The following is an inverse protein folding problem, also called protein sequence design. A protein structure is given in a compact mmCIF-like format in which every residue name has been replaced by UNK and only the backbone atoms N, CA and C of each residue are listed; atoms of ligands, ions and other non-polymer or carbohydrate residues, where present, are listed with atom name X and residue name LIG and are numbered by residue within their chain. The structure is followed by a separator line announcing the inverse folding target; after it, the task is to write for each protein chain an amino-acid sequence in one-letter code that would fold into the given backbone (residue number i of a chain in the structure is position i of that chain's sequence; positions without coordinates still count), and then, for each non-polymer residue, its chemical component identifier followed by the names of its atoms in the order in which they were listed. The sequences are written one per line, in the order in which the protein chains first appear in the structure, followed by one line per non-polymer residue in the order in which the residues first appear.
data_IF_816457057809
#
_entry.id   IF_816457057809
#
_cell.length_a   1.000
_cell.length_b   1.000
_cell.length_c   1.000
_cell.angle_alpha   90.00
_cell.angle_beta   90.00
_cell.angle_gamma   90.00
#
_symmetry.space_group_name_H-M   'P 1'
#
loop_
_entity.id
_entity.type
_entity.pdbx_description
1 polymer ?
#
# COMPACT_ATOMS: atom_id res chain seq x y z
N UNK A 1 -27.20 61.98 -21.83
CA UNK A 1 -26.06 60.84 -22.15
C UNK A 1 -26.40 59.39 -21.52
N UNK A 2 -26.80 58.60 -22.61
CA UNK A 2 -27.61 57.33 -22.38
C UNK A 2 -26.97 56.39 -21.09
N UNK A 3 -27.83 55.81 -20.29
CA UNK A 3 -27.14 54.87 -19.77
C UNK A 3 -27.94 53.24 -20.24
N UNK A 4 -27.02 52.32 -20.30
CA UNK A 4 -27.12 51.21 -21.29
C UNK A 4 -26.01 49.93 -20.26
N UNK A 5 -27.05 49.23 -19.13
CA UNK A 5 -27.69 47.98 -18.57
C UNK A 5 -26.42 46.66 -18.70
N UNK A 6 -26.60 46.04 -17.75
CA UNK A 6 -26.01 44.22 -17.55
C UNK A 6 -26.47 43.44 -18.11
N UNK A 7 -25.52 42.89 -18.47
CA UNK A 7 -26.63 40.93 -18.02
C UNK A 7 -25.54 40.52 -17.80
N UNK A 8 -26.00 39.86 -16.48
CA UNK A 8 -26.01 38.78 -15.16
C UNK A 8 -26.40 37.53 -15.69
N UNK A 9 -25.78 36.45 -15.97
CA UNK A 9 -26.59 35.00 -16.26
C UNK A 9 -26.15 33.84 -14.98
N UNK A 10 -27.45 33.89 -14.08
CA UNK A 10 -27.56 33.16 -13.42
C UNK A 10 -28.43 31.49 -14.19
N UNK A 11 -27.40 30.93 -13.74
CA UNK A 11 -28.60 29.53 -14.12
C UNK A 11 -28.83 28.59 -13.00
N UNK A 12 -30.19 28.81 -12.89
CA UNK A 12 -31.38 28.20 -11.56
C UNK A 12 -31.91 27.10 -12.34
N UNK A 13 -31.53 25.52 -11.65
CA UNK A 13 -32.18 24.60 -12.04
C UNK A 13 -32.68 24.47 -10.66
N UNK A 14 -34.32 23.97 -10.80
CA UNK A 14 -35.39 23.99 -10.16
C UNK A 14 -35.85 22.75 -10.52
N UNK A 15 -35.25 21.67 -9.12
CA UNK A 15 -35.86 20.15 -9.65
C UNK A 15 -37.18 19.60 -8.23
N UNK A 16 -38.43 20.05 -8.60
CA UNK A 16 -39.51 19.93 -7.10
C UNK A 16 -39.20 18.50 -6.55
N UNK A 17 -39.79 18.73 -5.37
CA UNK A 17 -39.85 17.62 -4.23
C UNK A 17 -41.61 17.10 -4.79
N UNK A 18 -41.50 15.61 -4.33
CA UNK A 18 -42.70 14.93 -3.56
C UNK A 18 -42.10 14.25 -2.65
N UNK A 19 -43.23 14.39 -1.15
CA UNK A 19 -42.51 13.53 -0.32
C UNK A 19 -43.28 12.25 -0.01
N UNK A 20 -43.28 11.18 0.24
CA UNK A 20 -43.93 10.25 0.79
C UNK A 20 -43.59 9.45 2.27
N UNK A 21 -43.72 9.07 3.30
CA UNK A 21 -43.01 8.42 4.31
C UNK A 21 -43.29 7.05 4.01
N UNK A 22 -41.81 6.71 4.81
CA UNK A 22 -41.87 5.17 5.56
C UNK A 22 -41.37 4.69 6.51
N UNK A 23 -41.98 4.98 7.71
CA UNK A 23 -40.55 4.66 9.39
C UNK A 23 -40.56 3.09 8.58
N UNK A 24 -39.24 2.83 8.91
CA UNK A 24 -39.31 1.29 9.15
C UNK A 24 -37.92 1.18 10.83
N UNK A 25 -38.02 0.76 11.86
CA UNK A 25 -37.45 0.50 12.72
C UNK A 25 -36.49 -0.65 12.24
N UNK A 26 -35.41 0.16 12.22
CA UNK A 26 -33.97 -0.46 12.50
C UNK A 26 -33.79 -1.03 13.71
N UNK A 27 -33.56 -2.41 14.13
CA UNK A 27 -32.83 -2.47 15.31
C UNK A 27 -31.60 -2.21 15.44
N UNK A 28 -30.57 -2.13 16.29
CA UNK A 28 -29.73 -1.89 17.02
C UNK A 28 -28.77 -3.21 16.29
N UNK A 29 -27.36 -3.16 15.25
CA UNK A 29 -26.57 -3.74 14.70
C UNK A 29 -25.91 -4.50 16.17
N UNK A 30 -26.21 -5.67 16.43
CA UNK A 30 -25.49 -5.94 17.73
C UNK A 30 -23.86 -6.42 16.67
N UNK A 31 -22.35 -6.12 17.42
CA UNK A 31 -21.60 -6.15 17.10
C UNK A 31 -21.07 -7.47 18.08
N UNK A 32 -21.71 -8.81 17.26
CA UNK A 32 -21.25 -9.89 18.22
C UNK A 32 -20.10 -10.71 16.94
N UNK A 33 -18.67 -10.84 17.60
CA UNK A 33 -17.41 -10.98 17.62
C UNK A 33 -17.92 -13.11 17.18
N UNK A 34 -18.35 -13.53 16.38
CA UNK A 34 -17.48 -14.98 16.69
C UNK A 34 -16.83 -15.42 15.44
N UNK A 35 -15.95 -15.07 16.16
CA UNK A 35 -14.55 -15.93 15.10
C UNK A 35 -14.73 -17.70 15.34
N UNK A 36 -15.51 -18.33 14.88
CA UNK A 36 -15.55 -19.69 15.06
C UNK A 36 -13.53 -20.37 14.46
N UNK A 37 -12.79 -20.14 15.24
CA UNK A 37 -11.25 -21.13 14.14
C UNK A 37 -11.74 -22.58 14.21
N UNK A 38 -11.32 -22.75 12.47
CA UNK A 38 -10.92 -23.69 11.76
C UNK A 38 -9.87 -24.27 11.71
N UNK A 39 -9.39 -25.26 12.76
CA UNK A 39 -8.29 -25.81 12.62
C UNK A 39 -8.57 -26.91 11.26
N UNK A 40 -7.46 -26.73 10.37
CA UNK A 40 -7.42 -27.15 8.71
C UNK A 40 -5.51 -27.58 9.74
N UNK A 41 -5.58 -29.03 10.14
CA UNK A 41 -4.13 -29.60 10.05
C UNK A 41 -3.72 -30.64 8.83
N UNK A 42 -2.83 -30.07 8.24
CA UNK A 42 -1.70 -30.60 7.25
C UNK A 42 -0.39 -30.90 7.97
N UNK A 43 -0.41 -32.59 7.70
CA UNK A 43 0.54 -33.70 8.03
C UNK A 43 1.15 -33.64 6.81
N UNK A 44 2.23 -33.72 6.18
CA UNK A 44 2.88 -34.77 6.07
C UNK A 44 4.62 -34.56 5.89
N UNK A 45 4.84 -35.52 6.43
CA UNK A 45 6.60 -35.88 6.07
C UNK A 45 7.75 -35.26 5.12
N UNK A 46 8.51 -35.11 5.56
CA UNK A 46 9.77 -36.12 5.87
C UNK A 46 10.48 -36.39 5.21
N UNK A 47 11.75 -36.36 5.02
CA UNK A 47 13.02 -36.92 4.58
C UNK A 47 13.89 -35.95 4.68
N UNK A 48 14.88 -37.04 5.48
CA UNK A 48 16.73 -36.58 6.10
C UNK A 48 16.97 -37.52 4.44
N UNK A 49 17.94 -37.17 4.61
CA UNK A 49 18.94 -38.52 4.32
C UNK A 49 20.26 -37.67 3.73
N UNK A 50 21.40 -37.99 4.28
CA UNK A 50 22.40 -36.95 4.28
C UNK A 50 23.38 -37.56 3.16
N UNK A 51 24.83 -37.28 3.37
CA UNK A 51 25.58 -37.12 1.37
C UNK A 51 26.93 -38.57 1.32
N UNK A 52 26.88 -38.50 0.47
CA UNK A 52 28.47 -39.65 0.14
C UNK A 52 29.52 -39.45 -0.13
N UNK A 53 30.45 -39.60 -0.58
CA UNK A 53 31.58 -39.04 -1.39
C UNK A 53 31.82 -40.00 -2.71
N UNK A 54 32.73 -39.63 -3.42
CA UNK A 54 33.82 -40.61 -4.34
C UNK A 54 34.58 -41.31 -3.56
N UNK A 55 35.46 -42.31 -4.41
CA UNK A 55 36.24 -42.00 -5.01
C UNK A 55 36.65 -42.32 -6.34
N UNK A 56 37.51 -41.96 -7.32
CA UNK A 56 38.58 -42.46 -8.10
C UNK A 56 39.45 -43.86 -8.05
N UNK A 57 39.28 -44.18 -9.42
CA UNK A 57 40.62 -45.34 -9.69
C UNK A 57 39.76 -45.71 -11.07
N UNK A 58 40.78 -45.47 -11.93
CA UNK A 58 42.03 -46.83 -12.22
C UNK A 58 41.39 -47.07 -14.69
N UNK A 59 42.48 -47.10 -14.75
CA UNK A 59 41.85 -47.55 -16.34
C UNK A 59 41.95 -48.95 -17.11
N UNK A 60 41.64 -49.20 -17.85
CA UNK A 60 41.12 -50.92 -18.13
C UNK A 60 41.13 -50.91 -20.22
N UNK A 61 42.20 -50.93 -20.48
CA UNK A 61 42.40 -51.24 -22.00
C UNK A 61 41.67 -52.34 -22.32
N UNK A 62 41.12 -52.68 -23.44
CA UNK A 62 40.69 -53.25 -24.38
C UNK A 62 40.39 -53.19 -25.53
N UNK A 63 41.22 -53.30 -26.62
CA UNK A 63 41.30 -54.42 -27.85
C UNK A 63 40.04 -53.41 -29.23
N UNK A 64 40.37 -53.95 -30.36
CA UNK A 64 39.64 -53.09 -31.75
C UNK A 64 39.03 -54.49 -31.96
N UNK A 65 37.40 -54.66 -32.31
CA UNK A 65 37.10 -55.87 -32.80
C UNK A 65 35.73 -55.00 -34.06
N UNK A 66 35.88 -54.92 -35.33
CA UNK A 66 35.49 -54.61 -36.36
C UNK A 66 33.97 -55.11 -36.00
N UNK A 67 33.27 -54.44 -36.27
CA UNK A 67 31.73 -54.40 -36.69
C UNK A 67 31.43 -53.38 -38.20
N UNK A 68 31.71 -54.16 -39.16
CA UNK A 68 30.68 -53.87 -40.29
C UNK A 68 30.02 -52.51 -40.84
N UNK A 69 31.10 -51.75 -41.39
CA UNK A 69 30.56 -50.69 -42.43
C UNK A 69 29.20 -51.65 -43.14
N UNK A 70 27.99 -51.16 -42.49
CA UNK A 70 26.81 -50.84 -43.32
C UNK A 70 26.96 -49.42 -43.86
N UNK A 71 26.77 -49.44 -44.82
CA UNK A 71 26.39 -48.34 -45.86
C UNK A 71 25.00 -48.22 -45.85
N UNK A 72 24.39 -47.46 -44.73
CA UNK A 72 23.04 -47.08 -44.43
C UNK A 72 22.88 -45.99 -45.97
N UNK A 73 22.41 -46.20 -46.94
CA UNK A 73 22.02 -45.22 -47.73
C UNK A 73 21.04 -44.52 -47.02
N UNK A 74 21.72 -43.40 -46.32
CA UNK A 74 20.74 -41.89 -45.99
C UNK A 74 19.86 -41.96 -47.15
N UNK A 75 18.99 -41.89 -47.47
CA UNK A 75 18.16 -41.27 -48.15
C UNK A 75 17.83 -39.77 -47.89
N UNK A 76 17.96 -38.74 -48.43
CA UNK A 76 18.50 -37.86 -48.41
C UNK A 76 17.35 -37.28 -47.74
N UNK A 77 17.83 -36.63 -46.40
CA UNK A 77 16.84 -36.35 -45.02
C UNK A 77 16.03 -34.87 -46.19
N UNK A 78 14.86 -35.11 -46.32
CA UNK A 78 14.25 -34.09 -46.94
C UNK A 78 13.94 -32.78 -46.58
N UNK A 79 15.09 -32.56 -46.23
CA UNK A 79 15.17 -30.93 -45.42
C UNK A 79 14.16 -29.97 -46.19
N UNK A 80 13.31 -29.90 -46.59
CA UNK A 80 12.28 -28.77 -47.29
C UNK A 80 13.00 -26.98 -46.90
N UNK A 81 12.97 -26.44 -47.43
CA UNK A 81 13.49 -25.21 -46.96
C UNK A 81 12.37 -24.61 -45.30
N UNK A 82 13.61 -24.26 -44.80
CA UNK A 82 13.53 -22.93 -44.06
C UNK A 82 11.88 -22.72 -43.79
N UNK A 83 10.57 -22.15 -43.47
CA UNK A 83 9.65 -21.78 -43.53
C UNK A 83 9.82 -20.57 -42.88
N UNK A 84 9.69 -19.69 -44.18
CA UNK A 84 10.22 -18.10 -43.79
C UNK A 84 9.04 -17.33 -43.13
N UNK A 85 9.76 -16.77 -41.64
CA UNK A 85 8.93 -15.82 -40.84
C UNK A 85 8.88 -14.30 -40.83
N UNK A 86 8.50 -13.19 -41.16
CA UNK A 86 8.85 -12.14 -41.90
C UNK A 86 7.99 -11.11 -40.62
N UNK A 87 6.69 -11.84 -40.34
CA UNK A 87 5.62 -10.84 -39.77
C UNK A 87 4.83 -11.62 -38.49
N UNK A 88 4.44 -10.85 -38.02
CA UNK A 88 3.29 -11.45 -37.08
C UNK A 88 2.52 -12.62 -37.40
N UNK A 89 1.65 -11.62 -38.44
CA UNK A 89 0.74 -12.77 -39.18
C UNK A 89 1.54 -14.15 -39.32
N UNK A 90 2.47 -14.13 -39.68
CA UNK A 90 3.43 -15.18 -40.46
C UNK A 90 3.51 -16.03 -39.53
N UNK A 91 3.97 -15.95 -38.14
CA UNK A 91 4.09 -16.29 -37.10
C UNK A 91 2.69 -16.73 -36.16
N UNK A 92 1.72 -16.03 -35.81
CA UNK A 92 0.61 -16.27 -35.71
C UNK A 92 -0.15 -17.16 -36.05
N UNK A 93 -0.36 -17.59 -38.11
CA UNK A 93 -0.55 -18.24 -38.59
C UNK A 93 0.14 -19.70 -38.64
N UNK A 94 1.56 -19.73 -38.22
CA UNK A 94 2.33 -20.98 -37.71
C UNK A 94 1.49 -21.46 -37.09
N UNK A 95 1.89 -20.48 -35.87
CA UNK A 95 0.95 -21.19 -34.14
C UNK A 95 0.03 -21.95 -34.44
N UNK A 96 -1.10 -21.26 -35.12
CA UNK A 96 -2.50 -21.60 -35.93
C UNK A 96 -2.33 -23.29 -36.51
N UNK A 97 -1.56 -23.16 -37.54
CA UNK A 97 -1.12 -24.57 -38.19
C UNK A 97 -0.74 -25.49 -37.06
N UNK A 98 -0.32 -25.45 -36.32
CA UNK A 98 0.12 -25.81 -35.63
C UNK A 98 -0.65 -26.65 -34.51
N UNK A 99 -2.07 -25.83 -34.65
CA UNK A 99 -3.07 -25.95 -33.34
C UNK A 99 -2.86 -25.59 -31.82
N UNK A 100 -1.25 -24.86 -31.77
CA UNK A 100 -1.28 -24.58 -30.70
C UNK A 100 -1.73 -23.12 -29.80
N UNK A 101 -2.72 -22.90 -30.13
CA UNK A 101 -3.55 -21.71 -29.73
C UNK A 101 -3.57 -21.73 -28.16
N UNK A 102 -3.20 -22.90 -27.40
CA UNK A 102 -2.88 -23.08 -26.03
C UNK A 102 -2.06 -22.29 -25.63
N UNK A 103 -1.33 -21.47 -26.10
CA UNK A 103 -0.16 -20.51 -25.79
C UNK A 103 -0.80 -19.57 -25.58
N UNK A 104 -1.75 -18.56 -26.37
CA UNK A 104 -1.85 -17.49 -26.38
C UNK A 104 -3.35 -17.31 -26.47
N UNK A 105 -4.28 -18.29 -26.13
CA UNK A 105 -6.25 -17.86 -26.50
C UNK A 105 -6.05 -18.56 -27.77
N UNK A 106 -5.91 -17.17 -28.80
CA UNK A 106 -6.68 -17.43 -29.92
C UNK A 106 -5.83 -16.61 -31.01
N UNK A 107 -5.92 -16.56 -31.99
CA UNK A 107 -5.36 -15.82 -33.24
C UNK A 107 -4.88 -14.43 -32.96
N UNK A 108 -6.07 -13.70 -32.53
CA UNK A 108 -5.97 -12.27 -32.30
C UNK A 108 -5.09 -12.03 -31.14
N UNK A 109 -4.90 -12.37 -30.29
CA UNK A 109 -4.41 -12.63 -28.80
C UNK A 109 -2.93 -12.74 -29.06
N UNK A 110 -2.34 -13.63 -30.20
CA UNK A 110 -1.17 -13.97 -30.82
C UNK A 110 -0.48 -12.60 -31.41
N UNK A 111 -1.36 -12.38 -32.33
CA UNK A 111 -1.46 -11.34 -32.77
C UNK A 111 -1.17 -9.79 -32.09
N UNK A 112 -1.79 -9.76 -31.03
CA UNK A 112 -1.87 -8.23 -30.01
C UNK A 112 -0.73 -8.60 -29.30
N UNK A 113 -0.28 -9.84 -29.03
CA UNK A 113 0.68 -9.87 -27.97
C UNK A 113 2.51 -9.89 -29.22
N UNK A 114 1.88 -10.07 -30.55
CA UNK A 114 3.59 -10.16 -31.05
C UNK A 114 3.62 -8.89 -31.70
N UNK A 115 2.52 -7.70 -31.80
CA UNK A 115 2.31 -6.73 -31.89
C UNK A 115 3.37 -6.08 -30.54
N UNK A 116 2.67 -6.01 -29.51
CA UNK A 116 3.74 -4.96 -28.69
C UNK A 116 4.95 -6.04 -28.48
N UNK A 117 5.29 -7.29 -28.69
CA UNK A 117 6.73 -7.21 -28.39
C UNK A 117 7.45 -6.83 -29.49
N UNK A 118 6.88 -6.32 -30.73
CA UNK A 118 7.40 -6.07 -32.02
C UNK A 118 7.56 -3.84 -32.03
N UNK A 119 6.99 -3.60 -30.71
CA UNK A 119 6.91 -2.43 -30.74
C UNK A 119 7.97 -1.28 -31.31
N UNK A 120 9.18 -1.90 -30.82
CA UNK A 120 11.02 -1.47 -31.43
C UNK A 120 10.98 -2.03 -32.36
N UNK A 121 11.12 -3.47 -32.54
CA UNK A 121 11.71 -4.21 -33.36
C UNK A 121 11.28 -5.02 -33.62
N UNK A 122 10.91 -6.64 -34.62
CA UNK A 122 10.56 -7.18 -35.01
C UNK A 122 11.03 -8.29 -34.13
N UNK A 123 10.52 -9.38 -33.32
CA UNK A 123 10.92 -10.06 -32.19
C UNK A 123 11.55 -11.29 -33.15
N UNK A 124 13.14 -11.22 -33.84
CA UNK A 124 13.55 -12.26 -34.67
C UNK A 124 13.72 -13.26 -34.00
N UNK A 125 13.80 -13.54 -33.19
CA UNK A 125 14.28 -14.74 -32.18
C UNK A 125 13.53 -15.70 -32.00
N UNK A 126 12.21 -15.14 -31.57
CA UNK A 126 10.88 -15.96 -31.96
C UNK A 126 10.42 -16.53 -33.38
N UNK A 127 10.64 -15.72 -34.43
CA UNK A 127 10.29 -15.72 -35.67
C UNK A 127 11.54 -16.76 -35.95
N UNK A 128 12.93 -16.65 -35.62
CA UNK A 128 13.81 -17.53 -36.05
C UNK A 128 13.01 -19.17 -35.29
N UNK A 129 12.98 -19.12 -33.90
CA UNK A 129 12.30 -20.57 -33.75
C UNK A 129 11.30 -21.05 -34.37
N UNK A 130 10.20 -20.33 -34.16
CA UNK A 130 9.09 -20.59 -35.46
C UNK A 130 9.71 -21.53 -36.58
N UNK A 131 10.66 -20.63 -37.37
CA UNK A 131 10.53 -21.30 -38.48
C UNK A 131 11.75 -22.83 -38.07
N UNK A 132 12.32 -22.45 -37.48
CA UNK A 132 12.84 -24.18 -37.20
C UNK A 132 12.23 -25.42 -36.90
N UNK A 133 10.90 -25.12 -35.95
CA UNK A 133 10.31 -25.54 -35.49
C UNK A 133 9.02 -26.14 -36.56
N UNK A 134 9.50 -27.27 -37.50
CA UNK A 134 8.68 -27.77 -38.65
C UNK A 134 7.48 -28.69 -38.40
N UNK A 135 8.04 -29.78 -36.99
CA UNK A 135 6.70 -30.61 -37.12
C UNK A 135 5.86 -30.46 -35.57
N UNK A 136 5.55 -28.77 -35.31
CA UNK A 136 4.56 -28.17 -34.22
C UNK A 136 5.24 -28.77 -32.99
N UNK A 137 5.93 -30.02 -32.51
CA UNK A 137 6.44 -30.59 -31.21
C UNK A 137 6.77 -29.60 -30.14
N UNK A 138 7.63 -29.00 -30.62
CA UNK A 138 8.61 -27.97 -29.78
C UNK A 138 8.26 -26.24 -29.89
N UNK A 139 7.17 -26.20 -30.36
CA UNK A 139 6.31 -24.93 -30.51
C UNK A 139 6.02 -23.86 -29.82
N UNK A 140 5.73 -24.26 -28.40
CA UNK A 140 6.06 -24.20 -27.14
C UNK A 140 7.70 -23.69 -26.46
N UNK A 141 8.09 -23.99 -26.60
CA UNK A 141 9.61 -23.51 -26.44
C UNK A 141 10.16 -22.52 -27.05
N UNK A 142 9.69 -21.85 -28.29
CA UNK A 142 9.55 -20.68 -29.15
C UNK A 142 9.09 -19.36 -27.87
N UNK A 143 9.29 -18.91 -26.98
CA UNK A 143 8.94 -17.88 -26.49
C UNK A 143 9.08 -16.71 -27.12
N UNK A 144 8.02 -15.90 -26.99
CA UNK A 144 7.62 -14.63 -27.48
C UNK A 144 8.29 -13.57 -26.20
N UNK A 145 9.54 -12.65 -26.73
CA UNK A 145 9.85 -11.98 -25.80
C UNK A 145 8.90 -11.04 -25.08
N UNK A 146 9.26 -10.87 -23.93
CA UNK A 146 8.22 -9.54 -22.97
C UNK A 146 8.48 -8.44 -23.82
N UNK A 147 7.62 -7.30 -23.99
CA UNK A 147 7.12 -6.60 -24.90
C UNK A 147 8.24 -5.31 -24.25
N UNK A 148 8.99 -4.68 -24.68
CA UNK A 148 9.78 -3.69 -24.45
C UNK A 148 8.79 -2.38 -23.61
N UNK A 149 9.43 -2.05 -22.79
CA UNK A 149 8.69 -1.17 -21.83
C UNK A 149 8.18 0.02 -22.36
N UNK A 150 7.21 0.66 -22.20
CA UNK A 150 6.85 2.09 -22.89
C UNK A 150 8.29 3.43 -22.49
N UNK A 151 8.05 4.21 -23.59
CA UNK A 151 8.56 5.04 -23.01
C UNK A 151 7.27 5.80 -22.05
N UNK A 152 7.95 7.11 -21.01
CA UNK A 152 7.17 8.18 -20.03
C UNK A 152 6.06 8.83 -21.44
N UNK A 153 6.90 9.36 -22.37
CA UNK A 153 5.48 10.53 -22.90
C UNK A 153 4.59 9.18 -23.34
N UNK A 154 4.73 7.98 -23.52
CA UNK A 154 3.78 7.19 -24.32
C UNK A 154 2.87 6.71 -23.15
N UNK A 155 3.47 6.25 -22.19
CA UNK A 155 2.64 6.12 -20.75
C UNK A 155 1.08 7.15 -20.50
N UNK A 156 2.37 7.96 -20.30
CA UNK A 156 1.08 9.40 -20.10
C UNK A 156 0.22 9.94 -21.11
N UNK A 157 0.81 9.41 -22.26
CA UNK A 157 -0.09 9.82 -24.02
C UNK A 157 -1.38 8.92 -23.05
N UNK A 158 -1.86 7.24 -23.26
CA UNK A 158 -2.50 6.57 -22.74
C UNK A 158 -2.93 6.56 -21.51
N UNK A 159 -2.41 7.19 -20.62
CA UNK A 159 -3.44 7.75 -19.25
C UNK A 159 -4.40 9.21 -19.85
N UNK A 160 -3.82 10.22 -20.55
CA UNK A 160 -4.69 10.95 -20.67
C UNK A 160 -5.99 10.59 -21.68
N UNK A 161 -5.61 9.68 -22.80
CA UNK A 161 -6.26 8.88 -23.83
C UNK A 161 -7.26 8.29 -23.38
N UNK A 162 -7.01 7.17 -21.94
CA UNK A 162 -8.25 6.47 -21.33
C UNK A 162 -8.65 7.30 -20.49
N UNK A 163 -8.58 8.51 -20.32
CA UNK A 163 -8.94 9.34 -19.24
C UNK A 163 -9.43 8.98 -17.16
N UNK A 164 -7.69 8.50 -17.23
CA UNK A 164 -7.19 8.28 -16.18
C UNK A 164 -6.81 9.39 -15.18
N UNK A 165 -7.39 9.76 -14.09
CA UNK A 165 -6.82 11.17 -13.14
C UNK A 165 -6.03 10.48 -12.57
N UNK A 166 -4.73 11.14 -12.62
CA UNK A 166 -3.67 11.01 -11.89
C UNK A 166 -3.20 12.27 -11.01
N UNK A 167 -3.25 12.01 -9.82
CA UNK A 167 -2.68 13.12 -8.63
C UNK A 167 -1.48 13.84 -9.27
N UNK A 168 -1.29 13.44 -9.29
CA UNK A 168 0.36 14.04 -10.06
C UNK A 168 0.18 14.78 -10.88
N UNK A 169 0.57 16.18 -10.62
CA UNK A 169 0.30 17.41 -11.75
C UNK A 169 0.79 17.49 -13.32
N UNK A 170 2.29 16.34 -13.01
CA UNK A 170 2.93 16.40 -14.52
C UNK A 170 3.44 14.86 -14.70
N UNK A 171 2.49 13.94 -15.48
CA UNK A 171 3.12 12.62 -15.25
C UNK A 171 4.47 12.29 -16.30
N UNK A 172 5.03 13.22 -16.93
CA UNK A 172 6.33 12.70 -17.35
C UNK A 172 7.34 13.23 -16.75
N UNK A 173 7.02 14.14 -16.02
CA UNK A 173 7.98 14.68 -14.90
C UNK A 173 8.32 13.85 -13.73
N UNK A 174 6.90 13.48 -12.99
CA UNK A 174 7.16 12.11 -12.59
C UNK A 174 7.34 10.53 -12.52
N UNK A 175 7.22 10.79 -14.02
CA UNK A 175 7.62 8.91 -14.49
C UNK A 175 8.77 9.26 -14.77
N UNK A 176 9.57 10.10 -15.11
CA UNK A 176 11.08 10.53 -15.16
C UNK A 176 11.86 10.10 -13.97
N UNK A 177 11.24 10.62 -12.77
CA UNK A 177 11.34 10.53 -11.33
C UNK A 177 11.66 9.35 -10.76
N UNK A 178 10.27 8.37 -11.27
CA UNK A 178 10.48 6.59 -11.21
C UNK A 178 11.07 6.31 -11.78
N UNK A 179 11.56 6.42 -13.30
CA UNK A 179 12.55 5.16 -13.80
C UNK A 179 13.57 5.43 -13.87
N UNK A 180 13.55 6.11 -12.97
CA UNK A 180 15.72 5.87 -12.83
C UNK A 180 15.96 4.46 -11.84
N UNK A 181 16.65 3.35 -12.71
CA UNK A 181 16.67 2.41 -12.56
C UNK A 181 16.13 1.01 -12.69
N UNK A 182 14.92 1.05 -12.40
CA UNK A 182 13.78 -0.52 -12.47
C UNK A 182 12.79 -0.44 -14.29
N UNK A 183 12.57 0.91 -14.41
CA UNK A 183 11.39 1.18 -15.64
C UNK A 183 10.10 0.52 -15.08
N UNK A 184 9.87 0.75 -13.81
CA UNK A 184 8.31 0.16 -13.59
C UNK A 184 7.22 0.84 -13.89
N UNK A 185 7.74 2.15 -13.96
CA UNK A 185 6.50 3.15 -14.05
C UNK A 185 5.69 2.94 -15.31
N UNK A 186 6.33 2.87 -15.88
CA UNK A 186 6.44 2.84 -17.71
C UNK A 186 5.75 1.49 -18.14
N UNK A 187 6.44 0.32 -17.50
CA UNK A 187 5.99 -0.84 -17.49
C UNK A 187 4.46 -0.99 -17.32
N UNK A 188 4.10 -0.31 -16.23
CA UNK A 188 2.80 0.07 -15.54
C UNK A 188 1.47 0.47 -16.74
N UNK A 189 1.77 1.36 -17.69
CA UNK A 189 1.13 1.82 -18.64
C UNK A 189 0.51 0.87 -19.76
N UNK A 190 1.10 -0.50 -19.46
CA UNK A 190 0.76 -1.81 -20.95
C UNK A 190 -1.27 -1.94 -20.40
N UNK A 191 -1.66 -1.90 -19.22
CA UNK A 191 -3.22 -2.21 -19.43
C UNK A 191 -3.18 -1.49 -20.48
N UNK A 192 -3.06 0.05 -20.55
CA UNK A 192 -3.71 1.33 -20.60
C UNK A 192 -3.72 1.56 -22.41
N UNK A 193 -2.91 0.83 -22.61
CA UNK A 193 -2.43 0.74 -24.26
C UNK A 193 -3.93 0.03 -24.94
N UNK A 194 -3.58 -0.01 -26.30
CA UNK A 194 -4.73 -0.91 -27.21
C UNK A 194 -6.24 -0.81 -27.05
N UNK A 195 -6.83 0.67 -26.10
CA UNK A 195 -8.22 0.47 -26.19
C UNK A 195 -8.93 0.17 -24.73
N UNK A 196 -7.87 -1.15 -24.46
CA UNK A 196 -8.05 -1.49 -23.34
C UNK A 196 -8.40 -0.90 -21.86
N UNK A 197 -7.97 0.27 -21.91
CA UNK A 197 -8.07 1.32 -20.96
C UNK A 197 -8.28 0.80 -19.38
N UNK A 198 -7.61 -0.46 -18.91
CA UNK A 198 -7.99 -1.03 -17.69
C UNK A 198 -6.96 -0.04 -16.61
N UNK A 199 -7.80 1.19 -16.10
CA UNK A 199 -7.15 1.72 -15.28
C UNK A 199 -7.42 0.66 -13.77
N UNK A 200 -7.58 -0.25 -13.46
CA UNK A 200 -8.10 -0.75 -12.15
C UNK A 200 -6.48 -1.65 -12.19
N UNK A 201 -5.96 -2.00 -13.30
CA UNK A 201 -4.57 -3.33 -13.59
C UNK A 201 -3.19 -1.65 -13.55
N UNK A 202 -3.66 -0.72 -14.03
CA UNK A 202 -2.28 0.59 -14.29
C UNK A 202 -2.29 0.94 -12.32
N UNK A 203 -3.58 1.15 -11.69
CA UNK A 203 -3.73 1.34 -10.47
C UNK A 203 -2.66 0.70 -9.25
N UNK A 204 -3.47 -1.01 -10.00
CA UNK A 204 -2.51 -1.87 -9.11
C UNK A 204 -1.38 -2.01 -9.46
N UNK A 205 -0.78 -2.11 -10.38
CA UNK A 205 0.29 -1.60 -10.95
C UNK A 205 2.13 -0.53 -10.67
N UNK A 206 0.82 0.71 -10.34
CA UNK A 206 1.73 1.35 -9.63
C UNK A 206 1.86 1.48 -8.16
N UNK A 207 0.49 0.80 -7.53
CA UNK A 207 0.73 0.67 -6.07
C UNK A 207 1.72 -0.70 -5.55
N UNK A 208 1.95 -1.67 -6.40
CA UNK A 208 2.76 -3.49 -6.12
C UNK A 208 4.00 -2.27 -6.77
N UNK A 209 4.29 -2.28 -7.87
CA UNK A 209 5.62 -1.58 -8.18
C UNK A 209 6.68 -0.61 -8.32
N UNK A 210 5.73 0.72 -8.29
CA UNK A 210 6.26 1.73 -7.96
C UNK A 210 5.93 2.55 -6.69
N UNK A 211 4.70 2.07 -5.91
CA UNK A 211 4.13 2.99 -4.92
C UNK A 211 4.05 1.81 -3.77
N UNK A 212 4.92 0.71 -3.74
CA UNK A 212 5.24 -0.32 -3.26
C UNK A 212 4.75 -0.33 -1.67
N UNK A 213 4.61 0.28 -1.08
CA UNK A 213 3.94 0.62 0.55
C UNK A 213 2.51 0.72 0.24
N UNK A 214 1.76 1.41 -0.76
CA UNK A 214 0.69 1.29 -1.02
C UNK A 214 -0.59 -0.01 -1.04
N UNK A 215 0.08 -1.15 -1.92
CA UNK A 215 -0.66 -2.11 -1.86
C UNK A 215 -0.96 -3.30 -0.69
N UNK A 216 -0.02 -2.99 0.05
CA UNK A 216 0.38 -3.90 1.52
C UNK A 216 -0.37 -2.96 2.11
N UNK A 217 -0.76 -1.64 2.27
CA UNK A 217 -1.20 -0.46 3.34
C UNK A 217 -2.85 -0.97 2.88
N UNK A 218 -3.14 -0.64 1.14
CA UNK A 218 -4.45 -0.96 1.05
C UNK A 218 -5.28 -2.35 0.97
N UNK A 219 -4.12 -3.54 1.27
CA UNK A 219 -4.79 -4.56 1.26
C UNK A 219 -5.13 -5.13 2.86
N UNK A 220 -4.14 -4.61 4.09
CA UNK A 220 -4.31 -4.31 5.13
C UNK A 220 -5.64 -3.82 6.23
N UNK A 221 -5.62 -2.42 5.16
CA UNK A 221 -7.11 -1.42 5.67
C UNK A 221 -8.07 -1.85 4.84
N UNK A 222 -8.23 -2.74 3.80
CA UNK A 222 -9.48 -3.54 3.39
C UNK A 222 -9.90 -4.17 4.33
N UNK A 223 -8.84 -5.39 4.90
CA UNK A 223 -9.44 -6.60 6.12
C UNK A 223 -9.68 -5.74 7.04
N UNK A 224 -9.22 -4.48 7.60
CA UNK A 224 -9.23 -4.49 8.65
C UNK A 224 -10.50 -3.28 8.69
N UNK A 225 -11.60 -3.06 7.78
CA UNK A 225 -12.29 -2.44 7.14
C UNK A 225 -12.47 -0.45 7.76
N UNK A 226 -10.85 -0.36 7.25
CA UNK A 226 -10.88 0.74 7.40
C UNK A 226 -11.05 1.88 6.55
N UNK A 227 -11.03 1.19 5.45
CA UNK A 227 -11.11 2.06 3.98
C UNK A 227 -12.35 0.62 3.37
N UNK A 228 -12.67 1.58 2.18
CA UNK A 228 -13.05 0.79 1.26
C UNK A 228 -12.39 0.60 -0.09
N UNK A 229 -12.64 -0.86 -0.44
CA UNK A 229 -11.71 -1.79 -1.66
C UNK A 229 -11.36 -0.54 -2.70
N UNK A 230 -12.76 0.01 -3.27
CA UNK A 230 -13.06 0.84 -4.28
C UNK A 230 -11.98 2.14 -3.66
N UNK A 231 -11.10 2.76 -4.96
CA UNK A 231 -9.74 3.69 -5.10
C UNK A 231 -9.57 3.31 -3.74
N UNK A 232 -8.94 2.58 -2.85
CA UNK A 232 -7.85 2.80 -2.15
C UNK A 232 -6.43 3.20 -2.20
N UNK A 233 -6.06 2.62 -3.09
CA UNK A 233 -4.46 2.43 -3.91
C UNK A 233 -4.76 3.95 -4.85
N UNK A 234 -5.71 4.45 -5.06
CA UNK A 234 -5.60 5.52 -5.84
C UNK A 234 -5.17 6.90 -5.01
N UNK A 235 -6.20 6.21 -3.87
CA UNK A 235 -6.52 7.58 -2.69
C UNK A 235 -4.51 7.36 -2.22
N UNK A 236 -4.16 5.89 -2.11
CA UNK A 236 -2.75 5.66 -1.35
C UNK A 236 -1.87 6.73 -2.37
N UNK A 237 -1.93 6.73 -3.14
CA UNK A 237 -0.84 7.00 -4.78
C UNK A 237 -0.95 8.56 -3.79
N UNK A 238 -1.95 9.06 -4.41
CA UNK A 238 -2.72 10.51 -4.54
C UNK A 238 -2.03 11.37 -3.11
N UNK A 239 -2.36 10.66 -1.90
CA UNK A 239 -1.60 11.00 -0.59
C UNK A 239 -0.22 11.34 -1.07
N UNK A 240 0.56 10.55 -1.55
CA UNK A 240 1.62 11.28 -1.57
C UNK A 240 2.17 12.22 -2.09
N UNK A 241 1.22 12.77 -2.56
CA UNK A 241 1.35 14.31 -3.82
C UNK A 241 0.34 15.54 -3.22
N UNK A 242 -0.37 15.19 -2.29
CA UNK A 242 -1.18 16.23 -1.49
C UNK A 242 -0.10 17.63 -1.12
N UNK A 243 -0.63 18.54 -1.17
CA UNK A 243 0.20 19.88 -0.87
C UNK A 243 0.34 20.05 0.82
N UNK A 244 -0.97 19.52 1.23
CA UNK A 244 -1.97 19.82 2.58
C UNK A 244 -0.25 19.11 3.28
N UNK A 245 0.18 19.75 4.63
CA UNK A 245 1.12 19.07 5.06
C UNK A 245 0.55 17.92 6.26
N UNK A 246 -1.11 18.17 6.58
CA UNK A 246 -1.54 17.56 7.74
C UNK A 246 -1.81 16.51 7.28
N UNK A 247 -2.23 16.57 6.12
CA UNK A 247 -3.53 15.53 5.58
C UNK A 247 -1.84 14.61 4.62
N UNK A 248 -0.90 14.75 3.84
CA UNK A 248 0.77 14.07 4.26
C UNK A 248 1.10 13.09 5.60
N UNK A 249 1.20 14.13 6.78
CA UNK A 249 1.34 13.78 7.77
C UNK A 249 0.84 12.33 8.28
N UNK A 250 -1.07 12.52 8.00
CA UNK A 250 -1.65 11.66 8.46
C UNK A 250 -1.41 10.62 7.91
N UNK A 251 -1.17 10.67 6.24
CA UNK A 251 -0.82 9.42 5.52
C UNK A 251 0.21 8.94 5.56
N UNK A 252 1.04 9.34 6.20
CA UNK A 252 2.30 8.48 7.00
C UNK A 252 2.22 7.85 8.00
N UNK A 253 1.64 8.47 8.71
CA UNK A 253 1.39 7.58 9.90
C UNK A 253 0.15 6.45 10.21
N UNK A 254 -0.61 6.76 9.41
CA UNK A 254 -1.36 5.50 9.02
C UNK A 254 -0.51 4.47 8.18
N UNK A 255 0.49 4.69 7.05
CA UNK A 255 1.51 3.90 6.70
C UNK A 255 2.12 3.00 8.07
N UNK A 256 2.71 4.16 8.51
CA UNK A 256 3.57 3.19 9.57
C UNK A 256 2.82 2.35 10.65
N UNK A 257 1.42 2.48 10.76
CA UNK A 257 0.75 2.08 11.53
C UNK A 257 0.57 0.47 11.18
N UNK A 258 -0.18 0.50 9.69
CA UNK A 258 -0.18 -0.64 9.07
C UNK A 258 1.20 -1.04 8.93
N UNK A 259 2.46 -0.71 8.75
CA UNK A 259 3.67 -1.13 8.73
C UNK A 259 4.15 -1.89 9.93
N UNK A 260 4.03 -1.50 11.32
CA UNK A 260 4.09 -1.73 12.45
C UNK A 260 3.65 -2.76 13.11
N UNK A 261 2.05 -2.67 12.96
CA UNK A 261 1.15 -3.30 13.51
C UNK A 261 1.23 -4.89 13.12
N UNK A 262 1.64 -5.21 11.86
CA UNK A 262 1.16 -6.68 10.86
C UNK A 262 -0.05 -6.45 10.72
N UNK A 263 -0.63 -7.55 10.42
CA UNK A 263 -2.13 -7.95 10.02
C UNK A 263 -3.40 -7.80 11.32
N UNK A 264 -2.77 -7.33 12.46
CA UNK A 264 -3.47 -6.75 13.40
C UNK A 264 -4.20 -5.96 13.42
N UNK A 265 -5.53 -5.64 12.84
CA UNK A 265 -6.83 -4.73 13.00
C UNK A 265 -6.60 -4.25 14.77
N UNK A 266 -6.72 -4.53 15.64
CA UNK A 266 -6.58 -3.98 16.61
C UNK A 266 -5.54 -2.64 17.06
N UNK A 267 -4.22 -3.25 16.73
CA UNK A 267 -2.99 -2.42 16.80
C UNK A 267 -3.11 -1.53 16.04
N UNK A 268 -3.48 -1.73 14.74
CA UNK A 268 -3.98 -0.59 14.07
C UNK A 268 -4.69 -0.02 14.26
N UNK A 269 -5.88 0.21 14.37
CA UNK A 269 -7.00 1.04 15.20
C UNK A 269 -6.46 1.94 16.77
N UNK A 270 -5.89 1.21 17.61
CA UNK A 270 -5.46 1.33 18.22
C UNK A 270 -3.92 2.63 17.84
N UNK A 271 -3.36 2.17 17.16
CA UNK A 271 -2.53 3.09 16.36
C UNK A 271 -3.01 4.43 16.01
N UNK A 272 -4.13 4.31 15.28
CA UNK A 272 -5.02 5.36 14.50
C UNK A 272 -5.58 6.43 15.20
N UNK A 273 -6.26 5.34 16.24
CA UNK A 273 -6.99 6.16 17.54
C UNK A 273 -6.43 5.95 18.14
N UNK A 274 -5.41 6.66 18.98
CA UNK A 274 -4.95 6.15 20.57
C UNK A 274 -5.63 6.57 21.23
N UNK A 275 -6.70 7.87 20.98
CA UNK A 275 -7.98 7.80 22.43
C UNK A 275 -9.22 7.10 22.03
N UNK A 276 -9.42 5.74 21.25
CA UNK A 276 -10.38 5.28 21.17
C UNK A 276 -11.05 4.49 22.03
N UNK A 277 -9.71 4.18 22.81
CA UNK A 277 -10.29 3.09 24.52
C UNK A 277 -9.64 3.54 25.52
N UNK A 278 -10.16 4.48 26.64
CA UNK A 278 -9.24 4.35 28.07
C UNK A 278 -8.93 3.31 28.41
N UNK A 279 -7.90 3.23 28.62
CA UNK A 279 -7.42 1.85 29.39
C UNK A 279 -7.38 2.12 30.64
N UNK A 280 -8.35 1.40 30.99
CA UNK A 280 -8.54 1.66 32.62
C UNK A 280 -7.72 0.92 33.23
N UNK A 281 -7.14 1.95 33.91
CA UNK A 281 -6.08 1.80 34.56
C UNK A 281 -6.26 1.24 35.74
N UNK A 282 -6.35 -0.26 36.18
CA UNK A 282 -6.63 -0.39 37.57
C UNK A 282 -5.65 -0.81 38.40
N UNK A 283 -5.60 -0.69 39.92
CA UNK A 283 -4.27 -0.83 40.85
C UNK A 283 -3.44 -2.04 40.56
N UNK A 284 -4.21 -3.35 40.22
CA UNK A 284 -3.71 -4.09 40.29
C UNK A 284 -3.19 -4.16 39.04
N UNK A 285 -3.74 -3.67 37.83
CA UNK A 285 -2.56 -4.16 36.60
C UNK A 285 -1.86 -3.13 36.42
N UNK A 286 -2.06 -1.83 36.95
CA UNK A 286 -0.85 -0.98 36.93
C UNK A 286 0.51 -1.26 37.87
N UNK A 287 0.14 -1.64 38.81
CA UNK A 287 1.44 -2.15 39.91
C UNK A 287 1.73 -3.67 39.49
N UNK A 288 1.13 -4.81 38.97
CA UNK A 288 1.60 -6.21 38.12
C UNK A 288 2.51 -5.33 36.93
N UNK A 289 2.39 -4.56 36.17
CA UNK A 289 3.18 -3.56 35.17
C UNK A 289 4.46 -2.81 35.52
N UNK A 290 4.19 -2.31 36.62
CA UNK A 290 5.11 -1.71 37.09
C UNK A 290 6.57 -2.71 37.94
N UNK A 291 5.81 -3.32 38.84
CA UNK A 291 7.07 -4.46 38.74
C UNK A 291 7.61 -5.46 38.67
N UNK A 292 6.44 -5.97 37.59
CA UNK A 292 7.17 -7.01 36.33
C UNK A 292 8.31 -5.98 35.13
N UNK A 293 8.39 -5.10 35.23
CA UNK A 293 9.05 -4.02 34.27
C UNK A 293 10.28 -3.41 35.53
N UNK A 294 9.84 -3.85 37.00
CA UNK A 294 11.62 -3.19 38.02
C UNK A 294 11.49 -1.65 37.98
N UNK A 295 10.30 -1.24 38.06
CA UNK A 295 10.50 0.23 37.64
C UNK A 295 10.46 0.95 39.08
N UNK A 296 9.96 -0.20 40.39
CA UNK A 296 10.10 0.02 41.42
C UNK A 296 11.32 0.56 42.01
N UNK A 297 12.11 -0.03 41.62
CA UNK A 297 13.68 -0.10 41.93
C UNK A 297 14.66 1.67 41.34
N UNK A 298 13.65 2.11 40.73
CA UNK A 298 14.20 3.63 40.29
C UNK A 298 13.12 4.13 40.95
N UNK A 299 11.90 4.74 41.02
CA UNK A 299 10.80 5.44 41.43
C UNK A 299 10.32 5.34 42.67
N UNK A 300 10.10 4.23 43.46
CA UNK A 300 9.65 3.50 44.82
C UNK A 300 9.06 2.58 44.33
N UNK A 301 8.55 2.20 45.32
CA UNK A 301 7.07 0.93 45.56
C UNK A 301 5.54 1.92 44.72
N UNK A 302 4.87 0.86 44.32
CA UNK A 302 3.95 1.32 43.21
C UNK A 302 2.77 1.74 43.50
N UNK A 303 2.27 1.52 44.58
CA UNK A 303 1.41 2.29 45.77
C UNK A 303 1.62 3.99 46.07
N UNK A 304 2.95 4.11 46.02
CA UNK A 304 3.35 5.25 46.35
C UNK A 304 2.73 6.58 44.99
N UNK A 305 3.07 5.77 43.71
CA UNK A 305 3.53 6.35 42.34
C UNK A 305 1.36 6.04 42.12
N UNK A 306 0.93 5.13 42.45
CA UNK A 306 -0.59 4.72 41.97
C UNK A 306 -1.06 6.14 42.29
N UNK A 307 -1.21 6.52 43.85
CA UNK A 307 -1.79 7.39 44.55
C UNK A 307 -1.86 8.72 43.79
N UNK A 308 0.00 8.70 43.93
CA UNK A 308 0.11 10.08 42.94
C UNK A 308 -0.77 10.04 41.20
N UNK A 309 -0.96 8.94 40.78
CA UNK A 309 -1.63 9.18 39.46
C UNK A 309 -2.95 9.18 39.68
N UNK A 310 -3.71 8.68 40.99
CA UNK A 310 -5.03 9.27 40.82
C UNK A 310 -5.14 10.42 41.06
N UNK A 311 -4.04 11.71 41.42
CA UNK A 311 -4.40 12.70 41.69
C UNK A 311 -3.74 13.52 40.47
N UNK A 312 -3.22 13.27 39.45
CA UNK A 312 -3.24 13.10 38.01
C UNK A 312 -4.09 12.72 36.57
N UNK A 313 -5.06 13.07 36.05
CA UNK A 313 -5.94 12.88 35.21
C UNK A 313 -5.01 11.98 34.37
N UNK A 314 -5.06 10.64 33.85
CA UNK A 314 -4.47 10.04 32.76
C UNK A 314 -3.06 9.40 32.79
N UNK A 315 -2.40 9.79 33.94
CA UNK A 315 -1.55 9.37 34.70
C UNK A 315 -0.88 7.91 34.37
N UNK A 316 -2.17 7.25 35.23
CA UNK A 316 -2.19 5.98 35.33
C UNK A 316 -2.13 5.18 34.16
N UNK A 317 -3.30 5.48 33.47
CA UNK A 317 -3.36 5.17 31.53
C UNK A 317 -2.08 5.55 31.12
N UNK A 318 -1.32 6.05 31.11
CA UNK A 318 -0.33 6.19 30.54
C UNK A 318 0.81 5.43 30.81
N UNK A 319 0.90 5.29 32.18
CA UNK A 319 2.21 3.95 32.61
C UNK A 319 1.30 3.02 31.97
N UNK A 320 0.43 2.58 31.77
CA UNK A 320 -0.21 1.36 32.01
C UNK A 320 0.22 0.52 30.01
N UNK A 321 -0.32 1.72 29.38
CA UNK A 321 0.10 1.66 28.06
C UNK A 321 1.36 1.72 27.61
N UNK A 322 2.44 2.44 28.09
CA UNK A 322 4.04 2.36 27.93
C UNK A 322 4.51 1.11 28.22
N UNK A 323 3.68 0.40 29.21
CA UNK A 323 4.36 -1.07 29.84
C UNK A 323 3.62 -2.23 29.27
N UNK A 324 2.65 -2.08 28.85
CA UNK A 324 2.06 -3.28 28.23
C UNK A 324 2.30 -4.05 27.22
N UNK A 325 3.16 -3.38 26.44
CA UNK A 325 3.55 -3.67 25.46
C UNK A 325 5.16 -4.26 25.49
N UNK A 326 5.55 -3.64 25.80
CA UNK A 326 7.51 -3.67 26.43
C UNK A 326 7.94 -2.95 27.20
N UNK A 327 8.51 -3.91 28.29
CA UNK A 327 9.47 -2.84 29.45
C UNK A 327 10.10 -1.60 28.55
N UNK A 328 10.56 -0.19 29.02
CA UNK A 328 11.15 0.61 28.34
C UNK A 328 12.69 0.17 28.86
N UNK A 329 13.10 0.62 28.03
CA UNK A 329 14.86 0.43 27.93
C UNK A 329 15.28 1.60 29.26
N UNK A 330 14.87 2.84 29.15
CA UNK A 330 15.03 3.58 30.12
C UNK A 330 14.21 4.07 30.51
N UNK A 331 14.37 3.83 31.97
CA UNK A 331 13.13 4.14 32.61
C UNK A 331 12.34 5.22 33.02
N UNK A 332 13.54 6.14 32.47
CA UNK A 332 13.12 7.96 32.69
C UNK A 332 12.29 8.24 31.35
N UNK A 333 11.76 7.06 30.47
CA UNK A 333 10.72 6.95 29.63
C UNK A 333 9.04 7.61 29.94
N UNK A 334 9.33 6.85 31.39
CA UNK A 334 8.31 7.41 32.44
C UNK A 334 8.08 8.69 32.59
N UNK A 335 8.70 9.28 32.87
CA UNK A 335 8.52 10.68 32.60
C UNK A 335 7.72 11.64 31.23
N UNK A 336 7.70 11.21 30.77
CA UNK A 336 7.23 11.47 29.36
C UNK A 336 5.50 11.87 29.84
N UNK A 337 4.57 10.24 30.93
CA UNK A 337 3.78 10.49 31.54
C UNK A 337 3.32 11.14 32.47
N UNK A 338 4.92 11.97 33.55
CA UNK A 338 4.40 13.31 34.37
C UNK A 338 4.46 14.11 33.53
N UNK A 339 4.92 14.77 32.37
CA UNK A 339 4.94 16.36 32.06
C UNK A 339 3.57 16.40 31.51
N UNK A 340 2.48 15.33 31.98
CA UNK A 340 0.96 15.62 31.28
C UNK A 340 0.80 15.16 29.98
N UNK A 341 1.58 13.90 29.47
CA UNK A 341 1.66 13.11 28.64
C UNK A 341 1.10 11.87 28.62
N UNK A 342 0.19 11.97 30.05
CA UNK A 342 -0.71 10.38 29.93
C UNK A 342 -2.03 10.87 29.95
N UNK A 343 -2.61 12.05 30.85
CA UNK A 343 -3.87 12.51 30.30
C UNK A 343 -4.42 12.52 28.86
N UNK A 344 -5.36 11.89 28.84
CA UNK A 344 -6.20 12.28 27.33
C UNK A 344 -6.13 13.70 26.94
N UNK A 345 -5.87 14.46 27.49
CA UNK A 345 -4.78 15.95 27.29
C UNK A 345 -4.13 15.55 26.60
N UNK A 346 -3.11 15.27 27.13
CA UNK A 346 -1.38 15.01 26.91
C UNK A 346 -1.90 14.94 24.84
N UNK A 347 -1.92 13.45 24.80
CA UNK A 347 -2.38 13.04 23.52
C UNK A 347 -3.16 14.37 22.55
N UNK A 348 -3.74 14.76 23.08
CA UNK A 348 -5.02 15.94 22.48
C UNK A 348 -4.08 17.14 22.29
N UNK A 349 -3.06 17.28 23.36
CA UNK A 349 -2.17 18.73 23.20
C UNK A 349 -1.48 18.62 21.54
N UNK A 350 -0.46 17.68 22.08
CA UNK A 350 0.31 16.80 20.89
C UNK A 350 -0.80 16.96 19.81
N UNK A 351 -1.64 16.76 19.48
CA UNK A 351 -2.28 16.25 18.19
C UNK A 351 -2.53 18.19 17.69
N UNK A 352 -3.44 18.66 18.77
CA UNK A 352 -3.45 20.15 18.31
C UNK A 352 -2.50 20.95 17.80
N UNK A 353 -1.26 20.69 18.84
CA UNK A 353 0.12 21.34 18.17
C UNK A 353 0.50 21.22 17.31
N UNK A 354 0.64 19.91 16.80
CA UNK A 354 1.09 19.50 15.42
C UNK A 354 0.30 19.62 14.09
N UNK A 355 -1.08 19.85 14.24
CA UNK A 355 -1.77 20.43 13.54
C UNK A 355 -1.50 21.41 13.17
N UNK A 356 -1.30 22.85 14.48
CA UNK A 356 -1.19 23.73 14.38
C UNK A 356 0.03 24.27 13.54
N UNK A 357 1.56 23.03 14.03
CA UNK A 357 2.39 23.38 13.46
C UNK A 357 2.52 23.59 12.19
N UNK A 358 2.06 22.02 11.20
CA UNK A 358 1.48 21.88 9.87
C UNK A 358 0.95 22.67 9.17
N UNK A 359 0.21 23.12 9.84
CA UNK A 359 -0.44 24.35 8.92
C UNK A 359 -0.35 25.50 9.27
N UNK A 360 0.71 25.83 9.68
CA UNK A 360 1.08 27.20 10.40
C UNK A 360 0.49 28.06 11.03
N UNK A 361 -0.56 27.37 11.49
CA UNK A 361 -1.50 28.05 12.70
C UNK A 361 -0.61 28.46 13.88
N UNK A 362 0.24 28.07 14.10
CA UNK A 362 1.05 28.63 15.17
C UNK A 362 1.28 30.46 15.13
N UNK A 363 1.29 30.57 16.77
CA UNK A 363 1.70 32.35 16.72
C UNK A 363 3.35 32.42 16.20
N UNK A 364 3.29 33.63 16.14
CA UNK A 364 4.30 34.00 15.70
C UNK A 364 5.84 33.88 16.63
N UNK A 365 6.77 33.26 15.84
CA UNK A 365 7.80 32.59 17.28
C UNK A 365 7.40 31.69 17.81
N UNK A 366 6.50 30.78 18.33
CA UNK A 366 6.08 29.99 18.80
C UNK A 366 6.19 28.57 17.73
N UNK A 367 7.10 28.03 18.46
CA UNK A 367 7.80 26.15 17.86
C UNK A 367 6.56 25.40 18.21
N UNK A 368 6.56 24.24 18.06
CA UNK A 368 6.08 23.09 18.89
C UNK A 368 5.69 22.81 19.97
N UNK A 369 7.19 22.96 20.73
CA UNK A 369 7.34 23.23 21.95
C UNK A 369 6.72 24.02 22.87
N UNK A 370 6.83 25.15 22.23
CA UNK A 370 6.45 25.76 22.80
C UNK A 370 5.03 26.01 22.91
N UNK A 371 3.86 25.42 22.16
CA UNK A 371 2.85 24.85 21.94
C UNK A 371 2.10 24.00 22.77
N UNK A 372 3.07 23.16 23.12
CA UNK A 372 2.98 22.00 24.02
C UNK A 372 2.81 22.69 25.57
N UNK A 373 3.52 23.82 26.01
CA UNK A 373 3.76 24.18 27.42
C UNK A 373 3.02 25.09 27.66
N UNK A 374 2.65 25.77 26.22
CA UNK A 374 0.93 26.67 26.47
C UNK A 374 -0.04 25.62 26.78
N UNK A 375 0.03 24.82 25.95
CA UNK A 375 -1.14 23.84 26.41
C UNK A 375 -1.44 23.78 27.82
N UNK A 376 -0.22 22.60 28.05
CA UNK A 376 -0.70 22.32 29.74
C UNK A 376 -0.23 23.31 30.77
N UNK A 377 0.19 24.26 30.61
CA UNK A 377 -0.10 25.61 31.22
C UNK A 377 -1.61 25.98 31.21
N UNK A 378 -2.11 25.97 30.41
CA UNK A 378 -3.54 26.39 30.31
C UNK A 378 -4.50 26.12 31.14
N UNK A 379 -4.05 24.49 31.04
CA UNK A 379 -5.12 23.19 31.40
C UNK A 379 -4.58 23.65 32.81
N UNK A 380 -3.59 23.70 33.51
CA UNK A 380 -3.12 22.78 34.89
C UNK A 380 -3.54 24.24 35.27
N UNK A 381 -3.81 25.49 34.78
CA UNK A 381 -4.05 26.64 35.69
C UNK A 381 -5.80 27.07 35.51
N UNK A 382 -6.84 26.10 35.17
CA UNK A 382 -8.15 25.88 34.61
C UNK A 382 -8.58 27.39 34.13
N UNK A 383 -9.90 27.61 34.50
CA UNK A 383 -10.90 28.75 33.60
C UNK A 383 -10.91 28.87 32.43
N UNK A 384 -11.60 29.76 31.96
CA UNK A 384 -11.84 30.20 30.38
C UNK A 384 -10.85 29.42 29.71
N UNK A 385 -9.77 29.47 29.60
CA UNK A 385 -8.24 29.41 28.86
C UNK A 385 -8.25 28.02 28.61
N UNK A 386 -8.63 26.73 29.85
CA UNK A 386 -8.92 25.75 29.71
C UNK A 386 -10.19 24.99 29.17
N UNK A 387 -10.88 25.67 29.11
CA UNK A 387 -12.62 25.51 28.65
C UNK A 387 -12.40 25.87 26.67
N UNK A 388 -11.69 27.03 26.86
CA UNK A 388 -11.55 26.68 25.16
C UNK A 388 -10.66 25.94 24.64
N UNK A 389 -9.73 25.87 25.29
CA UNK A 389 -9.22 24.68 24.73
C UNK A 389 -9.02 23.05 24.78
N UNK A 390 -9.96 23.09 25.11
CA UNK A 390 -11.04 21.94 25.38
C UNK A 390 -11.92 21.52 23.97
N UNK A 391 -12.33 22.80 23.79
CA UNK A 391 -12.91 22.89 22.69
C UNK A 391 -12.34 22.42 21.38
N UNK A 392 -11.50 23.02 21.46
CA UNK A 392 -10.37 22.75 19.89
C UNK A 392 -9.63 21.47 19.98
N UNK A 393 -9.59 20.73 21.04
CA UNK A 393 -8.83 19.41 21.11
C UNK A 393 -9.51 18.34 19.59
N UNK A 394 -10.94 18.17 19.74
CA UNK A 394 -11.41 17.60 18.40
C UNK A 394 -10.91 18.13 16.94
N UNK A 395 -10.10 19.53 17.12
CA UNK A 395 -9.52 19.43 15.66
C UNK A 395 -8.72 19.75 15.17
N UNK A 396 -7.57 19.33 16.68
CA UNK A 396 -6.39 18.19 16.39
C UNK A 396 -6.60 16.83 15.46
N UNK A 397 -7.37 16.04 15.32
CA UNK A 397 -8.08 15.01 14.79
C UNK A 397 -8.32 15.09 13.25
N UNK A 398 -8.27 16.44 12.34
CA UNK A 398 -8.51 16.66 11.37
C UNK A 398 -7.61 16.41 10.01
N UNK A 399 -8.30 16.35 9.09
CA UNK A 399 -7.75 15.18 7.81
C UNK A 399 -7.07 16.09 7.02
N UNK A 400 -7.01 17.52 6.96
CA UNK A 400 -6.51 18.44 6.51
C UNK A 400 -6.49 20.11 7.26
N UNK A 401 -5.28 20.81 6.54
CA UNK A 401 -5.47 22.06 7.07
C UNK A 401 -7.19 23.34 6.87
N UNK A 402 -7.40 22.29 6.06
CA UNK A 402 -8.59 23.52 5.80
C UNK A 402 -9.85 23.19 6.72
N UNK A 403 -10.19 22.08 6.76
CA UNK A 403 -11.25 21.24 8.07
C UNK A 403 -10.29 21.56 9.42
N UNK A 404 -8.96 21.69 9.70
CA UNK A 404 -8.44 22.38 10.77
C UNK A 404 -8.63 23.59 11.18
N UNK A 405 -8.69 24.77 9.89
CA UNK A 405 -8.72 26.09 10.54
C UNK A 405 -10.59 25.78 10.77
N UNK A 406 -11.56 25.21 10.08
CA UNK A 406 -13.03 25.31 9.90
C UNK A 406 -13.54 24.74 11.01
N UNK A 407 -12.46 24.01 12.00
CA UNK A 407 -13.43 23.33 13.53
C UNK A 407 -12.34 24.84 14.69
N UNK A 408 -10.78 24.64 14.32
CA UNK A 408 -10.32 25.38 15.17
C UNK A 408 -10.85 26.93 15.08
N UNK A 409 -12.06 27.61 14.28
CA UNK A 409 -12.14 28.93 14.39
C UNK A 409 -13.88 28.69 14.89
N UNK A 410 -14.37 28.04 14.71
CA UNK A 410 -15.63 27.79 15.12
C UNK A 410 -16.24 28.07 16.52
#
# INVERSE_FOLDING_TARGET
MRWGWALCLCWVWAIAGCDDGGGGDNPPVDRGVDATRRDGAVDDAGRDAAPDAAPDEGPGDRGPDALVDAEVDAAPVDMAPPLHIESCEDACNRVAACERFDIFGDEQACLDACARSSRRSPPTTWFECLSLERNCNLIQLCRLPAPPPLECAETCAAVADCGVEVPFPDCEAECAARNGDDALFSSCGEPLIDGACHADRFWSCLGEQVYTRCDRRCAVSVECNLVRPDGCLQGCVGESFDEDALRRRRSEQRTQCVSLAGMDCARIDACLNPAAEPVVADHDTFCRLWDGCALNRFFGPCDDLWDFGREQPGFAECVVNLLRDECPADPEQVFNCFDGGGGPVGPSCAELCEARDLCGALPAGQDRQGCLTTCFDQLGRGGDGADRLRLQFPCGAAESCPEFFECAEA
#
